data_IF_987050212577
#
_entry.id   IF_987050212577
#
_cell.length_a   1.000
_cell.length_b   1.000
_cell.length_c   1.000
_cell.angle_alpha   90.00
_cell.angle_beta   90.00
_cell.angle_gamma   90.00
#
_symmetry.space_group_name_H-M   'P 1'
#
loop_
_entity.id
_entity.type
_entity.pdbx_description
1 polymer ?
#
# COMPACT_ATOMS: atom_id res chain seq x y z
N UNK A 1 14.19 4.48 4.13
CA UNK A 1 13.12 2.97 4.84
C UNK A 1 13.55 1.94 4.05
N UNK A 2 13.65 0.79 4.45
CA UNK A 2 14.04 -0.58 3.72
C UNK A 2 12.43 -0.61 2.89
N UNK A 3 12.60 -0.73 2.02
CA UNK A 3 11.67 -0.93 0.76
C UNK A 3 10.84 -2.39 1.37
N UNK A 4 11.86 -3.59 1.84
CA UNK A 4 11.02 -4.87 1.81
C UNK A 4 10.67 -4.86 2.91
N UNK A 5 10.33 -4.10 4.20
CA UNK A 5 10.16 -3.61 5.18
C UNK A 5 8.64 -2.90 5.16
N UNK A 6 8.59 -2.27 4.42
CA UNK A 6 7.03 -1.48 3.62
C UNK A 6 6.41 -2.70 2.80
N UNK A 7 7.35 -3.25 1.76
CA UNK A 7 6.14 -4.35 1.07
C UNK A 7 5.10 -4.98 1.72
N UNK A 8 6.17 -5.53 3.60
CA UNK A 8 5.87 -6.74 4.21
C UNK A 8 4.70 -6.11 5.20
N UNK A 9 4.69 -4.89 5.35
CA UNK A 9 3.97 -4.51 6.56
C UNK A 9 2.21 -3.61 5.32
N UNK A 10 2.74 -3.63 3.98
CA UNK A 10 1.79 -3.53 3.53
C UNK A 10 0.69 -4.14 2.32
N UNK A 11 1.80 -5.28 3.09
CA UNK A 11 1.20 -6.82 2.25
C UNK A 11 0.77 -6.60 0.98
N UNK A 12 1.48 -5.94 -0.15
CA UNK A 12 1.22 -6.08 -1.22
C UNK A 12 2.41 -7.65 -2.00
N UNK A 13 0.70 -7.95 -2.52
CA UNK A 13 1.20 -8.76 -4.01
C UNK A 13 1.55 -8.48 -5.10
N UNK A 14 1.48 -7.45 -5.65
CA UNK A 14 1.98 -6.80 -6.49
C UNK A 14 2.84 -5.62 -6.52
N UNK A 15 4.24 -5.38 -6.92
CA UNK A 15 4.75 -4.24 -6.39
C UNK A 15 5.55 -3.77 -7.48
N UNK A 16 4.88 -2.24 -7.95
CA UNK A 16 5.20 -1.67 -9.53
C UNK A 16 6.05 0.02 -9.42
N UNK A 17 7.12 -0.32 -10.46
CA UNK A 17 7.72 1.25 -10.49
C UNK A 17 7.00 2.07 -10.67
N UNK A 18 6.64 2.93 -10.39
CA UNK A 18 6.24 4.34 -10.83
C UNK A 18 7.10 5.46 -10.82
N UNK A 19 6.40 6.38 -11.71
CA UNK A 19 6.70 7.73 -12.15
C UNK A 19 6.47 8.76 -10.89
N UNK A 20 4.86 8.91 -10.46
CA UNK A 20 4.32 9.54 -9.89
C UNK A 20 3.63 9.00 -8.52
N UNK A 21 4.33 9.47 -7.62
CA UNK A 21 3.55 8.85 -6.10
C UNK A 21 1.88 8.59 -6.08
N UNK A 22 1.36 7.57 -5.99
CA UNK A 22 0.15 7.74 -6.14
C UNK A 22 -0.47 7.55 -7.06
N UNK A 23 0.53 7.34 -8.05
CA UNK A 23 -0.61 7.07 -9.50
C UNK A 23 -1.24 5.82 -9.61
N UNK A 24 -1.04 4.56 -8.92
CA UNK A 24 -2.19 3.66 -8.87
C UNK A 24 -4.05 4.07 -8.37
N UNK A 25 -3.87 5.09 -7.57
CA UNK A 25 -5.33 5.17 -7.13
C UNK A 25 -6.41 5.75 -8.26
N UNK A 26 -5.31 6.26 -9.49
CA UNK A 26 -6.29 6.03 -10.69
C UNK A 26 -6.79 5.37 -11.65
N UNK A 27 -6.11 4.05 -11.47
CA UNK A 27 -6.45 3.18 -12.40
C UNK A 27 -7.45 2.34 -12.59
N UNK A 28 -8.16 1.77 -13.51
CA UNK A 28 -9.24 1.63 -13.70
C UNK A 28 -9.08 -0.16 -13.90
N UNK A 29 -7.66 -0.52 -14.65
CA UNK A 29 -7.38 -1.70 -14.51
C UNK A 29 -5.85 -2.00 -15.22
N UNK A 30 -4.87 -3.23 -15.00
CA UNK A 30 -4.05 -3.28 -15.40
C UNK A 30 -3.44 -4.58 -16.16
N UNK A 31 -2.47 -4.48 -16.48
CA UNK A 31 -2.48 -5.48 -17.83
C UNK A 31 -0.88 -6.35 -17.58
N UNK A 32 -0.75 -7.69 -16.94
CA UNK A 32 0.97 -8.31 -16.77
C UNK A 32 0.89 -9.67 -17.69
N UNK A 33 1.65 -9.28 -18.08
CA UNK A 33 1.63 -10.26 -19.41
C UNK A 33 0.59 -10.55 -20.40
N UNK A 34 0.00 -11.52 -20.34
CA UNK A 34 -1.36 -11.91 -21.46
C UNK A 34 -2.61 -11.84 -20.06
N UNK A 35 -2.84 -11.49 -18.99
CA UNK A 35 -3.43 -11.52 -17.63
C UNK A 35 -3.80 -10.02 -17.56
N UNK A 36 -5.22 -9.60 -17.49
CA UNK A 36 -6.13 -8.09 -17.13
C UNK A 36 -6.64 -8.44 -15.91
N UNK A 37 -6.32 -7.11 -14.73
CA UNK A 37 -6.69 -7.28 -13.48
C UNK A 37 -7.47 -5.92 -13.95
N UNK A 38 -8.35 -5.97 -13.12
CA UNK A 38 -9.40 -4.97 -12.83
C UNK A 38 -9.14 -4.28 -11.35
N UNK A 39 -8.98 -3.06 -11.11
CA UNK A 39 -8.79 -2.19 -9.93
C UNK A 39 -10.60 -2.54 -9.50
N UNK A 40 -10.35 -3.04 -8.08
CA UNK A 40 -11.80 -2.59 -7.54
C UNK A 40 -11.53 -1.82 -6.75
N UNK A 41 -10.84 -0.61 -6.72
CA UNK A 41 -10.29 0.48 -5.28
C UNK A 41 -9.87 0.57 -4.91
N UNK A 42 -9.70 2.07 -3.63
CA UNK A 42 -8.22 1.89 -3.02
C UNK A 42 -8.64 0.72 -1.85
N UNK A 43 -7.65 0.94 -1.34
CA UNK A 43 -7.56 0.08 -0.46
C UNK A 43 -7.69 0.70 1.24
N UNK A 44 -8.29 0.97 2.24
CA UNK A 44 -8.42 1.42 3.09
C UNK A 44 -7.55 0.73 4.31
N UNK A 45 -6.63 1.40 4.62
CA UNK A 45 -5.63 1.18 5.32
C UNK A 45 -6.35 0.73 7.07
N UNK A 46 -5.99 -0.12 8.00
CA UNK A 46 -6.36 -0.81 9.00
C UNK A 46 -4.94 -0.89 9.90
N UNK A 47 -5.10 -0.90 11.38
CA UNK A 47 -3.79 -0.67 12.57
C UNK A 47 -2.43 -2.22 11.85
N UNK A 48 -3.23 -3.40 10.66
CA UNK A 48 -2.28 -4.19 10.57
C UNK A 48 -1.02 -3.46 9.77
N UNK A 49 -0.59 -2.26 9.33
CA UNK A 49 0.43 -1.63 8.74
C UNK A 49 1.13 -1.63 9.69
N UNK A 50 0.82 -1.29 10.92
CA UNK A 50 1.46 -0.73 11.85
C UNK A 50 2.03 -2.22 12.92
N UNK A 51 2.00 -3.05 12.21
CA UNK A 51 2.35 -4.45 13.59
C UNK A 51 3.92 -4.74 12.40
N UNK A 52 5.27 -4.80 13.41
CA UNK A 52 6.63 -5.04 12.49
C UNK A 52 6.22 -6.74 12.86
N UNK A 53 6.04 -6.81 11.51
CA UNK A 53 6.20 -8.64 11.01
C UNK A 53 6.95 -9.77 11.42
N UNK A 54 8.16 -9.14 11.85
CA UNK A 54 9.16 -10.58 12.40
C UNK A 54 9.10 -9.71 13.92
N UNK A 55 8.67 -8.86 14.77
CA UNK A 55 8.86 -9.04 16.15
C UNK A 55 7.17 -8.96 16.72
N UNK A 56 5.99 -9.13 16.08
CA UNK A 56 4.92 -8.99 16.40
C UNK A 56 4.40 -7.11 17.13
N UNK A 57 5.83 -6.46 17.38
CA UNK A 57 5.40 -4.99 18.34
C UNK A 57 4.44 -4.10 17.11
N UNK A 58 3.55 -3.83 18.21
CA UNK A 58 2.06 -2.66 17.65
C UNK A 58 3.11 -1.35 17.50
N UNK A 59 2.89 -0.09 16.21
CA UNK A 59 3.07 1.18 16.66
C UNK A 59 1.54 1.67 15.97
N UNK A 60 1.77 2.83 16.11
CA UNK A 60 -0.29 3.83 15.39
C UNK A 60 0.76 4.59 14.25
N UNK A 61 2.46 4.11 13.84
CA UNK A 61 2.52 4.70 12.30
C UNK A 61 2.55 3.08 12.25
N UNK A 62 2.46 3.59 10.36
CA UNK A 62 2.46 4.65 9.78
C UNK A 62 0.96 4.76 9.32
N UNK A 63 0.42 4.64 10.28
CA UNK A 63 -1.26 4.96 10.18
C UNK A 63 -2.29 6.02 10.33
N UNK A 64 -1.39 7.12 11.23
CA UNK A 64 -1.74 8.25 11.66
C UNK A 64 -1.18 9.04 10.50
N UNK A 65 0.14 8.98 9.84
CA UNK A 65 0.59 9.99 9.15
C UNK A 65 -0.12 9.81 7.87
N UNK A 66 -0.40 8.71 7.37
CA UNK A 66 -1.45 8.34 6.71
C UNK A 66 -2.65 8.65 6.35
N UNK A 67 -3.41 8.96 7.59
CA UNK A 67 -4.94 9.24 7.78
C UNK A 67 -4.58 10.95 7.72
N UNK A 68 -3.71 11.43 8.29
CA UNK A 68 -3.25 12.84 8.14
C UNK A 68 -3.24 13.28 6.86
N UNK A 69 -2.18 12.41 5.52
CA UNK A 69 -2.10 13.30 4.17
C UNK A 69 -2.90 12.68 3.63
N UNK A 70 -3.91 11.58 3.92
CA UNK A 70 -4.80 10.88 2.79
C UNK A 70 -6.29 11.86 2.92
N UNK A 71 -6.49 12.04 4.43
CA UNK A 71 -7.75 12.70 4.78
C UNK A 71 -8.38 13.52 3.43
N UNK A 72 -7.45 14.39 2.64
CA UNK A 72 -8.17 15.41 1.71
C UNK A 72 -8.34 14.47 0.65
N UNK A 73 -8.35 13.16 0.18
CA UNK A 73 -8.78 12.65 -1.39
C UNK A 73 -9.84 11.54 -1.43
#
# INVERSE_FOLDING_TARGET
>A
LDTQNVIKRFRANLVIAGAEPFEEDNWSHLIIGNTRFTVAGQCGRCQMIGIDQDTGTRTKEPLITLSACRSGK
#
